data_IF_164839082054
#
_entry.id   IF_164839082054
#
_cell.length_a   1.000
_cell.length_b   1.000
_cell.length_c   1.000
_cell.angle_alpha   90.00
_cell.angle_beta   90.00
_cell.angle_gamma   90.00
#
_symmetry.space_group_name_H-M   'P 1'
#
loop_
_entity.id
_entity.type
_entity.pdbx_description
1 polymer ?
#
# COMPACT_ATOMS: atom_id res chain seq x y z
N UNK A 1 26.13 14.83 34.44
CA UNK A 1 26.93 14.14 33.86
C UNK A 1 25.96 14.52 32.31
N UNK A 2 27.17 15.15 31.74
CA UNK A 2 27.22 15.92 30.50
C UNK A 2 27.44 14.51 29.27
N UNK A 3 25.76 14.23 28.97
CA UNK A 3 26.05 13.12 27.32
C UNK A 3 26.29 13.70 26.76
N UNK A 4 26.92 14.06 25.99
CA UNK A 4 27.20 14.72 24.49
C UNK A 4 27.19 13.50 23.64
N UNK A 5 25.72 13.53 23.44
CA UNK A 5 25.78 13.16 21.70
C UNK A 5 26.23 13.41 20.58
N UNK A 6 27.76 12.65 20.89
CA UNK A 6 27.98 12.97 19.80
C UNK A 6 27.49 13.09 18.41
N UNK A 7 27.07 14.21 17.60
CA UNK A 7 26.56 14.49 16.17
C UNK A 7 27.45 13.74 14.96
N UNK A 8 26.91 13.33 14.18
CA UNK A 8 26.71 13.02 12.76
C UNK A 8 28.64 12.87 12.42
N UNK A 9 29.10 11.45 11.98
CA UNK A 9 30.02 11.53 10.77
C UNK A 9 28.79 11.29 9.27
N UNK A 10 28.36 12.13 8.80
CA UNK A 10 27.47 11.70 7.72
C UNK A 10 28.29 11.17 6.82
N UNK A 11 27.43 9.82 6.55
CA UNK A 11 28.37 8.96 5.46
C UNK A 11 28.57 9.54 4.23
N UNK A 12 29.91 9.01 3.72
CA UNK A 12 29.83 9.93 2.26
C UNK A 12 28.87 9.52 1.12
N UNK A 13 27.66 8.49 1.24
CA UNK A 13 26.59 8.69 1.09
C UNK A 13 25.59 9.70 1.03
N UNK A 14 25.49 9.65 2.16
CA UNK A 14 24.45 11.29 2.69
C UNK A 14 25.35 12.18 1.72
N UNK A 15 26.69 12.34 1.90
CA UNK A 15 27.13 13.96 1.44
C UNK A 15 27.13 13.86 -0.04
N UNK A 16 27.37 12.60 -1.01
CA UNK A 16 27.06 12.49 -2.48
C UNK A 16 25.40 12.75 -2.47
N UNK A 17 24.55 12.30 -1.51
CA UNK A 17 23.22 12.83 -1.89
C UNK A 17 22.75 14.04 -1.93
N UNK A 18 23.21 14.36 -0.48
CA UNK A 18 22.83 16.27 -0.45
C UNK A 18 23.59 17.00 -1.70
N UNK A 19 24.63 16.66 -2.37
CA UNK A 19 25.43 17.93 -3.19
C UNK A 19 24.62 17.33 -4.31
N UNK A 20 23.69 16.05 -4.48
CA UNK A 20 23.17 15.77 -5.65
C UNK A 20 21.78 16.47 -5.85
N UNK A 21 21.13 16.56 -4.45
CA UNK A 21 19.82 16.94 -4.29
C UNK A 21 20.06 18.91 -3.95
N UNK A 22 20.64 19.24 -3.97
CA UNK A 22 20.98 20.40 -3.90
C UNK A 22 21.50 21.16 -5.35
N UNK A 23 22.30 20.57 -6.53
CA UNK A 23 22.17 20.43 -7.45
C UNK A 23 21.11 20.43 -8.45
N UNK A 24 20.58 19.70 -8.17
CA UNK A 24 19.04 19.72 -9.02
C UNK A 24 18.24 21.05 -8.52
N UNK A 25 18.40 20.68 -7.50
CA UNK A 25 17.47 22.32 -6.97
C UNK A 25 17.94 23.89 -7.47
N UNK A 26 19.24 23.98 -7.71
CA UNK A 26 19.83 25.35 -7.76
C UNK A 26 19.37 24.81 -9.71
N UNK A 27 19.06 23.97 -9.92
CA UNK A 27 18.86 23.99 -11.66
C UNK A 27 17.30 23.95 -11.92
N UNK A 28 16.51 24.15 -10.69
CA UNK A 28 15.01 24.08 -10.67
C UNK A 28 14.44 22.97 -11.57
N UNK A 29 15.20 21.52 -11.28
CA UNK A 29 14.44 20.35 -11.34
C UNK A 29 13.63 20.11 -11.17
N UNK A 30 13.11 20.67 -9.64
CA UNK A 30 11.75 20.01 -8.40
C UNK A 30 10.85 21.53 -9.06
N UNK A 31 10.66 22.31 -9.84
CA UNK A 31 10.03 22.96 -9.91
C UNK A 31 8.77 22.91 -10.59
N UNK A 32 8.87 22.03 -11.32
CA UNK A 32 7.68 21.41 -12.13
C UNK A 32 7.31 20.14 -12.15
N UNK A 33 7.46 19.69 -10.59
CA UNK A 33 7.28 18.09 -10.47
C UNK A 33 5.82 18.30 -10.28
N UNK A 34 5.33 16.87 -10.53
CA UNK A 34 3.85 16.91 -10.39
C UNK A 34 3.28 16.77 -8.87
N UNK A 35 2.29 18.04 -8.85
CA UNK A 35 2.15 18.17 -6.67
C UNK A 35 2.57 19.38 -6.68
N UNK A 36 4.06 19.78 -7.50
CA UNK A 36 4.79 21.03 -6.59
C UNK A 36 3.32 21.97 -6.25
N UNK A 37 3.43 22.59 -5.02
CA UNK A 37 2.91 23.50 -4.45
C UNK A 37 1.69 23.30 -3.95
N UNK A 38 0.96 21.79 -4.24
CA UNK A 38 -0.19 21.58 -4.35
C UNK A 38 -0.21 21.05 -2.53
N UNK A 39 -1.37 20.96 -2.12
CA UNK A 39 -1.55 19.79 -0.88
C UNK A 39 -1.07 18.19 -1.07
N UNK A 40 -0.59 17.69 -0.20
CA UNK A 40 -0.54 16.65 -0.09
C UNK A 40 -1.31 15.63 -0.24
N UNK A 41 -2.12 14.94 -0.82
CA UNK A 41 -3.14 13.73 -0.67
C UNK A 41 -2.71 12.53 0.16
N UNK A 42 -3.72 13.00 1.82
CA UNK A 42 -2.69 12.01 2.61
C UNK A 42 -4.50 10.96 2.82
N UNK A 43 -5.01 11.03 2.05
CA UNK A 43 -6.81 10.39 2.26
C UNK A 43 -6.39 9.07 2.65
N UNK A 44 -5.90 8.22 1.91
CA UNK A 44 -5.05 6.75 2.29
C UNK A 44 -5.31 6.62 3.52
N UNK A 45 -4.02 7.49 3.75
CA UNK A 45 -3.67 7.12 5.46
C UNK A 45 -4.66 7.21 6.35
N UNK A 46 -5.39 8.43 6.29
CA UNK A 46 -6.97 8.76 7.55
C UNK A 46 -7.71 7.69 6.88
N UNK A 47 -7.89 7.46 6.05
CA UNK A 47 -8.93 5.95 5.76
C UNK A 47 -8.93 4.60 6.76
N UNK A 48 -7.39 4.93 7.39
CA UNK A 48 -7.21 3.76 8.24
C UNK A 48 -7.37 4.14 9.96
N UNK A 49 -8.27 3.59 10.53
CA UNK A 49 -8.27 3.94 11.99
C UNK A 49 -7.49 4.07 12.60
N UNK A 50 -7.19 5.23 13.66
CA UNK A 50 -5.65 5.84 14.14
C UNK A 50 -4.59 4.86 14.63
N UNK A 51 -5.36 3.42 15.53
CA UNK A 51 -4.74 2.65 15.72
C UNK A 51 -3.92 1.72 15.05
N UNK A 52 -4.76 1.40 14.04
CA UNK A 52 -3.92 0.71 12.83
C UNK A 52 -3.09 1.41 11.37
N UNK A 53 -2.80 2.79 11.84
CA UNK A 53 -2.02 3.28 10.75
C UNK A 53 -0.46 2.77 10.78
N UNK A 54 -0.03 2.59 12.32
CA UNK A 54 1.71 2.36 12.12
C UNK A 54 1.73 1.39 11.29
N UNK A 55 0.78 0.53 11.63
CA UNK A 55 1.07 -1.17 11.30
C UNK A 55 0.44 -1.37 9.63
N UNK A 56 -0.55 -1.01 9.05
CA UNK A 56 -0.66 -0.44 7.87
C UNK A 56 0.61 0.17 7.00
N UNK A 57 1.07 1.21 7.41
CA UNK A 57 1.96 1.87 6.98
C UNK A 57 2.92 1.02 6.67
N UNK A 58 3.73 0.24 7.86
CA UNK A 58 5.10 -0.32 8.04
C UNK A 58 4.96 -1.38 7.19
N UNK A 59 3.66 -1.98 6.88
CA UNK A 59 3.35 -3.04 5.66
C UNK A 59 3.43 -2.71 3.79
N UNK A 60 2.96 -1.28 3.87
CA UNK A 60 3.13 -0.67 3.09
C UNK A 60 4.59 -0.62 2.24
N UNK A 61 5.09 -0.03 3.57
CA UNK A 61 6.83 0.30 2.57
C UNK A 61 7.17 -0.72 2.85
N UNK A 62 7.03 -1.91 3.42
CA UNK A 62 7.87 -3.20 3.39
C UNK A 62 7.60 -3.95 1.79
N UNK A 63 6.51 -3.55 0.80
CA UNK A 63 5.52 -3.77 0.03
C UNK A 63 4.85 -5.52 0.34
N UNK A 64 4.33 -5.67 1.58
CA UNK A 64 3.50 -6.80 1.93
C UNK A 64 2.36 -6.26 1.72
N UNK A 65 2.08 -7.17 0.96
CA UNK A 65 0.42 -7.66 0.44
C UNK A 65 -0.72 -8.05 1.59
N UNK A 66 -1.54 -7.33 2.41
CA UNK A 66 -2.20 -7.58 3.60
C UNK A 66 -2.87 -8.85 2.96
N UNK A 67 -3.37 -9.97 3.38
CA UNK A 67 -4.27 -11.43 2.91
C UNK A 67 -5.23 -10.99 2.63
N UNK A 68 -5.95 -9.80 3.00
CA UNK A 68 -7.11 -9.39 2.75
C UNK A 68 -6.96 -8.86 1.33
N UNK A 69 -5.94 -8.31 1.20
CA UNK A 69 -5.93 -8.01 -0.58
C UNK A 69 -5.89 -9.16 -1.43
N UNK A 70 -5.31 -9.92 -0.92
CA UNK A 70 -4.96 -11.42 -1.93
C UNK A 70 -6.00 -12.31 -1.98
N UNK A 71 -7.29 -12.17 -1.16
CA UNK A 71 -8.69 -12.67 -0.93
C UNK A 71 -9.42 -12.14 -2.25
N UNK A 72 -9.30 -10.59 -1.49
CA UNK A 72 -10.58 -9.90 -2.68
C UNK A 72 -10.04 -9.74 -3.96
N UNK A 73 -8.44 -10.08 -4.69
CA UNK A 73 -8.07 -10.15 -5.56
C UNK A 73 -8.57 -11.45 -6.29
N UNK A 74 -8.35 -12.56 -5.54
CA UNK A 74 -8.85 -13.91 -6.18
C UNK A 74 -10.20 -13.78 -6.49
N UNK A 75 -10.74 -13.28 -5.17
CA UNK A 75 -12.73 -13.34 -5.68
C UNK A 75 -12.97 -12.17 -6.61
N UNK A 76 -12.39 -11.66 -7.15
CA UNK A 76 -12.56 -10.50 -8.72
C UNK A 76 -11.87 -11.56 -9.68
N UNK A 77 -10.96 -11.78 -9.91
CA UNK A 77 -10.20 -12.76 -10.57
C UNK A 77 -11.38 -14.07 -11.13
N UNK A 78 -12.19 -14.87 -9.64
CA UNK A 78 -13.22 -16.18 -10.09
C UNK A 78 -14.36 -15.51 -10.63
N UNK A 79 -14.96 -14.13 -10.52
CA UNK A 79 -16.06 -13.55 -10.88
C UNK A 79 -15.60 -12.96 -12.20
N UNK A 80 -14.51 -12.54 -12.80
CA UNK A 80 -14.17 -12.37 -14.09
C UNK A 80 -14.16 -13.77 -14.71
N UNK A 81 -14.09 -15.00 -14.38
CA UNK A 81 -13.79 -16.24 -15.19
C UNK A 81 -15.37 -16.61 -15.42
N UNK A 82 -16.39 -16.38 -14.06
CA UNK A 82 -17.96 -16.86 -14.19
C UNK A 82 -18.66 -16.26 -15.37
N UNK A 83 -17.80 -14.39 -15.65
CA UNK A 83 -18.43 -13.59 -16.71
C UNK A 83 -18.35 -14.77 -18.18
N UNK A 84 -16.91 -14.68 -18.08
CA UNK A 84 -16.57 -15.37 -19.19
C UNK A 84 -16.82 -16.98 -20.04
N UNK A 85 -17.19 -17.89 -18.32
CA UNK A 85 -17.30 -18.92 -18.80
C UNK A 85 -19.22 -19.29 -19.53
N UNK A 86 -19.50 -20.34 -20.39
CA UNK A 86 -20.50 -20.66 -20.69
C UNK A 86 -21.30 -22.42 -19.60
N UNK A 87 -20.02 -23.08 -18.87
CA UNK A 87 -20.56 -23.83 -18.55
C UNK A 87 -21.37 -23.95 -17.02
N UNK A 88 -22.53 -24.10 -17.06
CA UNK A 88 -23.19 -23.70 -15.57
C UNK A 88 -22.57 -24.40 -14.36
N UNK A 89 -21.49 -25.63 -15.00
CA UNK A 89 -21.23 -26.20 -13.64
C UNK A 89 -20.34 -25.85 -12.97
N UNK A 90 -18.96 -25.20 -14.05
CA UNK A 90 -18.04 -24.46 -13.67
C UNK A 90 -18.29 -23.55 -13.07
N UNK A 91 -19.46 -22.78 -13.24
CA UNK A 91 -20.13 -21.32 -12.48
C UNK A 91 -20.41 -21.61 -10.90
N UNK A 92 -21.04 -22.83 -10.72
CA UNK A 92 -21.60 -23.19 -9.36
C UNK A 92 -20.34 -23.96 -8.65
N UNK A 93 -19.05 -23.89 -9.42
CA UNK A 93 -17.81 -24.49 -8.46
C UNK A 93 -17.04 -23.25 -8.13
N UNK A 94 -16.83 -22.59 -8.98
CA UNK A 94 -16.55 -21.01 -9.04
C UNK A 94 -17.17 -20.35 -8.21
N UNK A 95 -18.41 -20.73 -7.70
CA UNK A 95 -19.40 -19.46 -6.78
C UNK A 95 -19.02 -20.34 -5.24
N UNK A 96 -19.05 -21.30 -5.32
CA UNK A 96 -18.52 -22.11 -3.97
C UNK A 96 -17.18 -21.26 -3.40
N UNK A 97 -16.05 -21.64 -4.52
CA UNK A 97 -14.89 -21.17 -3.95
C UNK A 97 -14.63 -19.57 -3.80
N UNK A 98 -15.74 -18.78 -4.23
CA UNK A 98 -16.17 -17.18 -3.79
C UNK A 98 -16.69 -17.36 -2.53
N UNK A 99 -17.80 -18.09 -2.32
CA UNK A 99 -18.43 -17.69 -1.02
C UNK A 99 -17.55 -18.24 0.20
N UNK A 100 -16.95 -19.37 0.15
CA UNK A 100 -15.92 -19.64 1.21
C UNK A 100 -14.92 -18.89 1.30
N UNK A 101 -14.20 -17.88 0.40
CA UNK A 101 -13.65 -16.85 0.16
C UNK A 101 -13.98 -15.32 1.18
N UNK A 102 -15.17 -15.21 0.74
CA UNK A 102 -15.93 -14.37 1.72
C UNK A 102 -16.14 -14.41 3.06
N UNK A 103 -16.48 -16.05 3.47
CA UNK A 103 -16.71 -15.97 4.82
C UNK A 103 -14.93 -15.86 5.37
N UNK A 104 -13.90 -16.46 5.00
CA UNK A 104 -12.48 -16.23 5.61
C UNK A 104 -12.49 -14.82 5.67
N UNK A 105 -12.55 -13.89 4.38
CA UNK A 105 -12.31 -12.46 4.65
C UNK A 105 -13.30 -11.78 6.00
N UNK A 106 -14.27 -12.15 6.11
CA UNK A 106 -15.32 -11.65 7.03
C UNK A 106 -14.94 -12.52 8.25
N UNK A 107 -14.43 -13.31 8.66
CA UNK A 107 -13.61 -13.63 9.72
C UNK A 107 -12.75 -13.00 10.11
N UNK A 108 -11.45 -12.40 9.39
CA UNK A 108 -10.55 -11.49 9.25
C UNK A 108 -11.16 -9.96 9.63
N UNK A 109 -11.67 -9.87 9.10
CA UNK A 109 -11.72 -8.70 9.14
C UNK A 109 -13.42 -7.63 9.73
N UNK A 110 -14.09 -8.76 10.31
CA UNK A 110 -15.40 -8.61 10.96
C UNK A 110 -16.25 -7.22 9.59
N UNK A 111 -15.83 -7.31 8.50
CA UNK A 111 -16.65 -6.45 7.03
C UNK A 111 -16.54 -7.27 6.22
N UNK A 112 -18.25 -7.28 5.89
CA UNK A 112 -18.74 -7.56 4.14
C UNK A 112 -18.17 -6.77 3.11
N UNK A 113 -17.99 -7.96 2.22
CA UNK A 113 -17.87 -6.75 1.06
C UNK A 113 -19.11 -6.42 0.70
N UNK A 114 -19.58 -4.76 -0.07
CA UNK A 114 -20.43 -4.74 -0.93
C UNK A 114 -20.30 -4.79 -2.10
#
# INVERSE_FOLDING_TARGET
MNLSIQHDAMSIFQYIAEQRIREAYEKGEFDNLPGYGMPIDNSDYFAVPAEERIAVHIMKNAGIVPEEIRIRKRIYELTLLIKGSADQREKDSLLKEIAFLEDNLFIKTGKTIP
#
